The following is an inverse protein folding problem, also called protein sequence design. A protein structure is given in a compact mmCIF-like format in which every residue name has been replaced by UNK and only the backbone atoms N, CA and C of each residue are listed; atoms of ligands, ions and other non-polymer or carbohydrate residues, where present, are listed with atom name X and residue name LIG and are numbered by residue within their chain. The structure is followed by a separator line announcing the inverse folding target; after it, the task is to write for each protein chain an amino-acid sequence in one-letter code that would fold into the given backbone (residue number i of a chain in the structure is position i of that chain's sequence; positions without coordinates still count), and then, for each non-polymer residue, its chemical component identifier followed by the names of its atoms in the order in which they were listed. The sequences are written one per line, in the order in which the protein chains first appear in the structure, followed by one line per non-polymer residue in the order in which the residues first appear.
data_IF_796910647630
#
_entry.id   IF_796910647630
#
_cell.length_a   1.000
_cell.length_b   1.000
_cell.length_c   1.000
_cell.angle_alpha   90.00
_cell.angle_beta   90.00
_cell.angle_gamma   90.00
#
_symmetry.space_group_name_H-M   'P 1'
#
loop_
_entity.id
_entity.type
_entity.pdbx_description
1 polymer ?
#
# COMPACT_ATOMS: atom_id res chain seq x y z
N UNK A 1 41.76 0.57 0.78
CA UNK A 1 40.58 0.89 0.77
C UNK A 1 39.35 1.25 0.05
N UNK A 2 39.30 0.46 -1.27
CA UNK A 2 39.20 1.27 -2.52
C UNK A 2 37.91 1.41 -3.05
N UNK A 3 37.64 2.97 -3.26
CA UNK A 3 35.89 2.92 -3.17
C UNK A 3 35.98 2.49 -4.31
N UNK A 4 34.50 1.81 -4.05
CA UNK A 4 33.86 1.58 -5.78
C UNK A 4 32.90 3.01 -6.23
N UNK A 5 33.48 2.99 -7.32
CA UNK A 5 32.92 4.19 -8.51
C UNK A 5 31.53 3.98 -8.95
N UNK A 6 30.71 2.95 -8.44
CA UNK A 6 29.64 2.80 -9.59
C UNK A 6 28.19 2.47 -8.20
N UNK A 7 28.20 2.91 -6.90
CA UNK A 7 27.09 2.86 -5.97
C UNK A 7 26.65 4.25 -6.35
N UNK A 8 25.51 4.50 -6.93
CA UNK A 8 25.12 5.32 -6.76
C UNK A 8 23.96 5.86 -5.52
N UNK A 9 23.32 7.14 -5.36
CA UNK A 9 23.36 7.47 -3.68
C UNK A 9 22.17 5.98 -3.41
N UNK A 10 21.95 5.53 -2.36
CA UNK A 10 21.45 4.20 -1.84
C UNK A 10 19.85 4.82 -2.28
N UNK A 11 19.04 4.27 -3.05
CA UNK A 11 18.10 4.58 -3.24
C UNK A 11 16.89 5.08 -1.45
N UNK A 12 16.60 6.03 -1.23
CA UNK A 12 15.74 6.40 -0.03
C UNK A 12 14.86 5.16 0.32
N UNK A 13 14.57 4.99 1.72
CA UNK A 13 14.07 3.81 1.95
C UNK A 13 12.22 4.14 1.64
N UNK A 14 12.09 3.24 1.03
CA UNK A 14 10.72 3.07 0.61
C UNK A 14 9.86 2.29 1.51
N UNK A 15 8.06 3.18 1.75
CA UNK A 15 7.20 2.34 2.64
C UNK A 15 7.10 0.79 2.33
N UNK A 16 6.86 0.30 3.78
CA UNK A 16 6.50 -0.95 4.15
C UNK A 16 5.44 -1.55 3.49
N UNK A 17 4.35 -0.35 3.42
CA UNK A 17 3.26 -1.12 3.16
C UNK A 17 2.97 -2.02 1.79
N UNK A 18 2.86 -3.11 1.62
CA UNK A 18 2.06 -3.50 0.12
C UNK A 18 0.87 -3.96 -0.03
N UNK A 19 0.66 -3.15 -0.72
CA UNK A 19 -1.18 -3.21 -1.36
C UNK A 19 -1.31 -4.53 -2.05
N UNK A 20 -2.75 -5.17 -1.64
CA UNK A 20 -3.14 -6.00 -2.17
C UNK A 20 -3.48 -5.93 -3.92
N UNK A 21 -3.19 -4.90 -4.42
CA UNK A 21 -3.33 -4.75 -6.02
C UNK A 21 -2.04 -5.39 -6.28
N UNK A 22 -2.14 -6.30 -7.14
CA UNK A 22 -1.31 -6.88 -8.11
C UNK A 22 -0.24 -7.86 -6.95
N UNK A 23 -0.65 -7.87 -5.85
CA UNK A 23 0.27 -8.48 -4.69
C UNK A 23 1.55 -8.30 -4.21
N UNK A 24 2.07 -7.52 -5.29
CA UNK A 24 3.93 -7.59 -4.80
C UNK A 24 4.11 -6.28 -5.03
N UNK A 25 2.84 -4.79 -5.21
CA UNK A 25 3.72 -3.57 -5.43
C UNK A 25 3.30 -3.02 -3.88
N UNK A 26 4.67 -2.56 -3.72
CA UNK A 26 4.88 -1.66 -2.47
C UNK A 26 4.24 0.05 -2.61
N UNK A 27 3.71 0.43 -1.74
CA UNK A 27 3.87 2.14 -1.68
C UNK A 27 5.41 2.78 -1.85
N UNK A 28 5.10 3.72 -2.66
CA UNK A 28 6.46 4.45 -3.12
C UNK A 28 7.23 5.39 -3.04
N UNK A 29 6.17 6.12 -1.69
CA UNK A 29 6.39 6.86 -1.04
C UNK A 29 7.36 7.08 0.11
N UNK A 30 8.36 7.86 0.46
CA UNK A 30 9.27 7.58 1.67
C UNK A 30 8.95 7.30 3.19
N UNK A 31 10.20 6.48 3.74
CA UNK A 31 9.77 5.89 4.60
C UNK A 31 9.69 7.52 5.75
N UNK A 32 8.83 7.58 6.91
CA UNK A 32 8.78 9.04 7.93
C UNK A 32 9.05 8.20 9.10
N UNK A 33 8.07 6.85 9.55
CA UNK A 33 8.47 6.19 10.69
C UNK A 33 7.81 5.27 10.45
N UNK A 34 8.45 4.01 11.65
CA UNK A 34 8.65 2.43 11.54
C UNK A 34 8.43 2.04 10.16
N UNK A 35 9.03 2.36 9.17
CA UNK A 35 9.13 1.74 8.02
C UNK A 35 8.16 2.18 7.49
N UNK A 36 6.97 3.10 7.82
CA UNK A 36 5.93 4.10 7.33
C UNK A 36 6.12 5.13 6.48
N UNK A 37 5.52 5.17 5.24
CA UNK A 37 5.69 6.43 5.15
C UNK A 37 4.11 7.59 5.64
N UNK A 38 4.07 8.77 6.13
CA UNK A 38 3.25 9.67 6.81
C UNK A 38 1.63 9.08 6.77
N UNK A 39 1.03 8.78 5.52
CA UNK A 39 -0.17 8.20 5.82
C UNK A 39 -0.48 6.74 6.00
N UNK A 40 0.68 5.86 5.79
CA UNK A 40 0.61 4.17 6.28
C UNK A 40 0.51 4.24 8.06
N UNK A 41 1.54 5.47 8.59
CA UNK A 41 1.76 6.04 9.87
C UNK A 41 0.63 6.26 10.57
N UNK A 42 0.09 7.25 9.81
CA UNK A 42 -1.36 7.59 10.99
C UNK A 42 -2.19 6.75 10.86
N UNK A 43 -2.28 6.09 9.55
CA UNK A 43 -3.32 4.44 9.27
C UNK A 43 -2.86 3.46 10.54
N UNK A 44 -1.48 3.21 10.61
CA UNK A 44 -1.38 2.12 11.78
C UNK A 44 -1.96 2.87 13.26
N UNK A 45 -1.75 4.27 13.41
CA UNK A 45 -2.11 4.98 14.09
C UNK A 45 -3.16 4.85 15.36
N UNK A 46 -4.68 4.82 14.01
CA UNK A 46 -5.62 4.24 14.16
C UNK A 46 -6.16 2.60 14.67
N UNK A 47 -5.13 2.13 14.08
CA UNK A 47 -5.82 0.79 14.00
C UNK A 47 -5.89 -0.11 12.82
N UNK A 48 -5.73 0.87 12.07
CA UNK A 48 -6.08 0.73 10.54
C UNK A 48 -5.26 -0.51 9.88
N UNK A 49 -3.66 -0.52 10.21
CA UNK A 49 -2.91 -0.95 9.93
C UNK A 49 -2.55 -1.70 11.32
N UNK A 50 -1.89 -3.55 10.90
CA UNK A 50 -1.26 -3.85 11.76
C UNK A 50 0.71 -3.72 11.65
N UNK A 51 1.16 -3.90 12.83
CA UNK A 51 2.86 -3.69 12.41
C UNK A 51 3.50 -3.93 11.29
N UNK A 52 2.58 -4.94 10.53
CA UNK A 52 3.16 -5.74 9.35
C UNK A 52 2.78 -5.25 8.44
N UNK A 53 2.19 -4.65 8.63
CA UNK A 53 1.34 -3.11 7.53
C UNK A 53 0.14 -3.99 6.56
N UNK A 54 -0.58 -5.39 7.38
CA UNK A 54 -1.63 -5.46 6.74
C UNK A 54 -2.87 -4.32 6.79
N UNK A 55 -3.80 -4.39 6.80
CA UNK A 55 -5.21 -3.81 7.18
C UNK A 55 -5.85 -4.93 7.45
N UNK A 56 -6.06 -3.90 8.92
CA UNK A 56 -6.92 -4.77 9.89
C UNK A 56 -8.37 -5.65 9.03
N UNK A 57 -8.74 -6.66 9.81
CA UNK A 57 -9.98 -7.48 9.57
C UNK A 57 -11.13 -7.08 10.62
N UNK A 58 -10.83 -5.54 11.52
CA UNK A 58 -11.80 -5.00 12.08
C UNK A 58 -12.43 -3.78 11.14
N UNK A 59 -11.30 -3.68 10.39
CA UNK A 59 -12.26 -1.88 9.32
C UNK A 59 -12.86 -2.32 8.28
N UNK A 60 -14.36 -2.56 8.59
CA UNK A 60 -15.90 -2.40 7.71
C UNK A 60 -15.48 -1.25 6.93
N UNK A 61 -15.31 -0.33 6.99
CA UNK A 61 -14.86 1.21 5.89
C UNK A 61 -14.45 0.42 4.74
N UNK A 62 -15.02 -0.02 3.47
CA UNK A 62 -14.56 -0.40 2.53
C UNK A 62 -14.14 1.02 1.57
N UNK A 63 -14.05 1.72 1.83
CA UNK A 63 -14.14 2.95 0.76
C UNK A 63 -12.60 3.66 1.77
N UNK A 64 -12.37 3.64 3.33
CA UNK A 64 -10.92 3.66 3.85
C UNK A 64 -10.23 2.88 3.87
N UNK A 65 -10.95 0.94 3.59
CA UNK A 65 -9.81 -0.05 2.93
C UNK A 65 -9.27 0.19 2.08
N UNK A 66 -9.88 1.14 0.70
CA UNK A 66 -9.39 1.30 -0.65
C UNK A 66 -8.44 2.67 -0.81
N UNK A 67 -8.54 3.69 -0.19
CA UNK A 67 -8.16 4.31 0.20
C UNK A 67 -6.11 4.49 0.66
N UNK A 68 -6.50 3.35 2.10
CA UNK A 68 -5.28 2.69 1.94
C UNK A 68 -4.60 1.91 1.36
N UNK A 69 -5.38 0.73 0.38
CA UNK A 69 -4.59 0.02 -0.69
C UNK A 69 -4.19 0.87 -1.68
N UNK A 70 -4.50 1.54 -1.92
CA UNK A 70 -3.84 2.40 -3.57
C UNK A 70 -3.31 3.47 -3.30
N UNK A 71 -3.40 3.82 -1.83
CA UNK A 71 -2.12 5.47 -1.93
C UNK A 71 -0.58 4.71 -1.70
N UNK A 72 -0.24 5.94 -2.82
CA UNK A 72 0.86 5.79 -2.88
C UNK A 72 1.60 4.79 -4.31
N UNK A 73 0.59 4.30 -5.35
CA UNK A 73 1.29 3.43 -5.92
C UNK A 73 0.25 3.72 -7.63
N UNK A 74 1.51 3.59 -8.61
CA UNK A 74 1.32 4.18 -9.68
C UNK A 74 -0.01 3.15 -9.97
N UNK A 75 -1.24 3.42 -10.40
CA UNK A 75 -2.19 2.68 -11.49
C UNK A 75 -1.47 3.04 -12.78
N UNK A 76 -2.14 1.90 -13.37
CA UNK A 76 -1.88 1.76 -15.02
C UNK A 76 -3.09 2.67 -15.59
N UNK A 77 -2.87 3.75 -16.65
CA UNK A 77 -3.78 4.32 -17.25
C UNK A 77 -5.39 3.63 -17.34
N UNK A 78 -4.86 2.42 -18.10
CA UNK A 78 -5.96 1.53 -18.54
C UNK A 78 -6.82 1.01 -17.52
N UNK A 79 -6.62 0.86 -16.36
CA UNK A 79 -7.20 -0.04 -15.40
C UNK A 79 -8.47 1.30 -15.34
N UNK A 80 -10.02 1.10 -15.27
CA UNK A 80 -10.51 1.84 -14.97
C UNK A 80 -10.67 2.32 -13.71
N UNK A 81 -11.10 3.74 -13.73
CA UNK A 81 -10.75 4.18 -11.91
C UNK A 81 -12.02 3.50 -10.89
N UNK A 82 -12.97 2.73 -12.01
CA UNK A 82 -14.31 2.49 -12.06
C UNK A 82 -14.15 1.14 -10.76
N UNK A 83 -12.98 0.17 -11.11
CA UNK A 83 -12.43 -0.99 -10.49
C UNK A 83 -12.14 -0.71 -9.14
N UNK A 84 -11.81 1.10 -8.88
CA UNK A 84 -11.06 1.37 -7.32
C UNK A 84 -12.41 1.88 -6.82
N UNK A 85 -13.55 2.34 -6.90
CA UNK A 85 -14.75 3.21 -6.08
C UNK A 85 -15.92 2.10 -6.42
N UNK A 86 -16.50 1.32 -6.93
CA UNK A 86 -17.21 0.39 -6.97
C UNK A 86 -17.29 -0.38 -5.59
N UNK A 87 -19.00 0.09 -5.51
CA UNK A 87 -19.45 -1.01 -4.25
C UNK A 87 -20.37 -1.83 -4.37
N UNK A 88 -19.91 -2.18 -6.09
CA UNK A 88 -20.84 -3.28 -6.17
C UNK A 88 -19.77 -3.99 -6.89
N UNK A 89 -19.03 -4.50 -6.70
CA UNK A 89 -17.95 -5.73 -6.65
C UNK A 89 -18.35 -6.77 -5.36
N UNK A 90 -19.71 -7.40 -5.36
CA UNK A 90 -19.57 -8.40 -3.92
C UNK A 90 -18.66 -9.89 -4.91
N UNK A 91 -17.73 -10.01 -3.95
CA UNK A 91 -16.86 -11.32 -3.84
C UNK A 91 -17.10 -11.87 -5.00
N UNK A 92 -15.76 -12.71 -5.50
CA UNK A 92 -15.87 -13.76 -6.49
C UNK A 92 -16.55 -14.83 -5.44
N UNK A 93 -17.93 -15.46 -5.48
CA UNK A 93 -18.25 -16.14 -4.72
C UNK A 93 -18.03 -17.67 -5.56
N UNK A 94 -16.93 -18.22 -5.69
CA UNK A 94 -16.25 -19.13 -6.19
C UNK A 94 -16.74 -20.19 -4.89
N UNK A 95 -17.07 -21.47 -5.21
CA UNK A 95 -17.24 -23.24 -4.52
C UNK A 95 -18.93 -23.12 -4.34
N UNK A 96 -20.06 -23.66 -5.07
CA UNK A 96 -19.73 -24.83 -5.61
C UNK A 96 -20.96 -25.22 -6.31
#
# INVERSE_FOLDING_TARGET
MTRDPGAGPPEPDRCRFVTSYGGVIRCRESVYFHDFCQFHFEAYLRGELDERGHISEELSDQKRRREINYYGIDIPPDVPEEIYLDETHPGRRGKE
#
